data_IF_732475038366
#
_entry.id   IF_732475038366
#
_cell.length_a   1.000
_cell.length_b   1.000
_cell.length_c   1.000
_cell.angle_alpha   90.00
_cell.angle_beta   90.00
_cell.angle_gamma   90.00
#
_symmetry.space_group_name_H-M   'P 1'
#
loop_
_entity.id
_entity.type
_entity.pdbx_description
1 polymer ?
#
# COMPACT_ATOMS: atom_id res chain seq x y z
N UNK A 1 12.65 -20.46 10.02
CA UNK A 1 11.39 -19.45 10.86
C UNK A 1 11.29 -18.32 9.57
N UNK A 2 10.67 -18.78 8.67
CA UNK A 2 10.22 -18.07 7.22
C UNK A 2 9.03 -17.25 7.47
N UNK A 3 9.24 -16.17 7.77
CA UNK A 3 7.86 -15.31 8.06
C UNK A 3 7.32 -14.69 6.43
N UNK A 4 6.86 -15.58 5.79
CA UNK A 4 6.02 -15.37 4.54
C UNK A 4 4.61 -14.65 5.16
N UNK A 5 5.09 -13.16 4.82
CA UNK A 5 4.73 -12.04 4.04
C UNK A 5 3.00 -12.43 4.27
N UNK A 6 2.36 -11.20 5.42
CA UNK A 6 1.28 -11.29 5.52
C UNK A 6 0.23 -10.44 4.99
N UNK A 7 0.58 -10.28 3.58
CA UNK A 7 0.19 -9.96 2.15
C UNK A 7 -1.33 -10.41 2.42
N UNK A 8 -1.77 -11.27 2.75
CA UNK A 8 -3.19 -11.70 2.73
C UNK A 8 -3.87 -12.50 3.62
N UNK A 9 -3.50 -12.16 4.60
CA UNK A 9 -4.22 -12.39 6.24
C UNK A 9 -5.26 -12.22 6.51
N UNK A 10 -5.71 -10.68 5.68
CA UNK A 10 -6.96 -10.12 6.09
C UNK A 10 -7.79 -9.54 4.82
N UNK A 11 -7.23 -10.20 3.67
CA UNK A 11 -8.59 -9.85 2.41
C UNK A 11 -9.27 -11.23 2.19
N UNK A 12 -9.99 -10.25 3.23
CA UNK A 12 -11.64 -11.01 2.74
C UNK A 12 -12.34 -11.31 1.76
N UNK A 13 -12.66 -9.50 1.46
CA UNK A 13 -13.21 -9.50 0.25
C UNK A 13 -12.44 -8.48 -1.36
N UNK A 14 -11.03 -8.26 -1.28
CA UNK A 14 -9.99 -7.63 -1.79
C UNK A 14 -9.55 -8.70 -2.42
N UNK A 15 -10.04 -8.11 -3.39
CA UNK A 15 -8.92 -9.09 -4.66
C UNK A 15 -8.02 -8.27 -5.39
N UNK A 16 -6.65 -9.29 -6.00
CA UNK A 16 -5.50 -8.85 -6.84
C UNK A 16 -4.61 -7.82 -6.31
N UNK A 17 -4.34 -8.20 -4.85
CA UNK A 17 -3.45 -7.13 -4.54
C UNK A 17 -1.69 -7.31 -4.55
N UNK A 18 -0.33 -7.24 -4.81
CA UNK A 18 0.55 -7.89 -4.75
C UNK A 18 1.19 -6.59 -3.52
N UNK A 19 2.21 -7.52 -2.58
CA UNK A 19 2.80 -6.59 -1.78
C UNK A 19 3.74 -7.20 -1.95
N UNK A 20 4.82 -6.75 -1.51
CA UNK A 20 6.08 -6.78 -1.14
C UNK A 20 7.16 -6.26 -0.17
N UNK A 21 7.32 -6.82 1.07
CA UNK A 21 8.02 -5.96 2.06
C UNK A 21 7.55 -6.50 3.16
N UNK A 22 8.19 -5.96 4.21
CA UNK A 22 7.75 -6.31 5.83
C UNK A 22 6.24 -5.93 6.45
N UNK A 23 6.10 -4.90 6.09
CA UNK A 23 4.91 -4.00 6.44
C UNK A 23 3.75 -3.78 5.25
N UNK A 24 3.80 -4.50 4.18
CA UNK A 24 3.19 -4.05 3.08
C UNK A 24 2.07 -4.42 3.00
N UNK A 25 0.71 -3.03 2.57
CA UNK A 25 -0.88 -3.36 2.87
C UNK A 25 -1.19 -4.10 4.18
N UNK A 26 -0.33 -3.82 5.19
CA UNK A 26 -0.75 -4.94 6.26
C UNK A 26 -2.24 -4.32 6.99
N UNK A 27 -2.43 -3.10 7.07
CA UNK A 27 -3.75 -2.34 7.60
C UNK A 27 -5.34 -2.24 6.73
N UNK A 28 -5.08 -2.97 5.35
CA UNK A 28 -6.23 -2.71 4.10
C UNK A 28 -6.63 -3.70 4.33
N UNK A 29 -8.20 -3.39 4.89
CA UNK A 29 -9.32 -4.33 4.37
C UNK A 29 -10.53 -4.34 3.40
N UNK A 30 -10.83 -5.30 2.72
CA UNK A 30 -11.86 -5.30 1.56
C UNK A 30 -11.56 -4.14 0.53
N UNK A 31 -9.72 -4.21 0.50
CA UNK A 31 -9.66 -3.56 -1.24
C UNK A 31 -8.89 -4.17 -1.74
N UNK A 32 -9.00 -3.94 -3.57
CA UNK A 32 -8.23 -4.94 -4.23
C UNK A 32 -7.65 -3.74 -5.25
N UNK A 33 -6.92 -4.61 -6.39
CA UNK A 33 -5.96 -4.21 -7.63
C UNK A 33 -5.26 -2.93 -6.68
N UNK A 34 -4.43 -3.56 -5.62
CA UNK A 34 -3.31 -2.50 -4.90
C UNK A 34 -2.04 -3.03 -5.07
N UNK A 35 -0.88 -2.30 -5.79
CA UNK A 35 0.42 -2.61 -5.49
C UNK A 35 1.30 -2.10 -4.52
N UNK A 36 2.31 -2.87 -3.68
CA UNK A 36 2.72 -2.49 -2.83
C UNK A 36 4.04 -2.62 -2.61
N UNK A 37 5.39 -2.13 -3.32
CA UNK A 37 6.83 -2.53 -3.18
C UNK A 37 7.63 -1.57 -1.92
N UNK A 38 7.87 -2.50 -0.66
CA UNK A 38 8.30 -1.53 -0.12
C UNK A 38 8.32 -1.76 1.47
N UNK A 39 8.93 -1.56 2.19
CA UNK A 39 8.63 -1.56 3.94
C UNK A 39 7.81 -0.21 3.74
N UNK A 40 6.31 -0.77 4.77
CA UNK A 40 5.07 -0.33 4.66
C UNK A 40 4.53 0.38 3.45
N UNK A 41 4.80 0.18 2.60
CA UNK A 41 4.12 0.55 1.29
C UNK A 41 2.01 0.35 1.25
N UNK A 42 1.68 1.24 1.36
CA UNK A 42 0.23 0.74 1.46
C UNK A 42 -0.13 0.67 2.57
N UNK A 43 0.66 1.13 3.53
CA UNK A 43 -0.06 0.53 5.04
C UNK A 43 -1.11 0.92 5.50
N UNK A 44 -1.79 1.89 5.33
CA UNK A 44 -3.20 2.54 5.63
C UNK A 44 -3.71 2.99 4.38
N UNK A 45 -4.12 2.19 3.43
CA UNK A 45 -5.06 2.18 2.22
C UNK A 45 -6.24 2.53 2.49
N UNK A 46 -7.49 3.10 2.11
CA UNK A 46 -8.59 3.33 2.44
C UNK A 46 -9.17 3.36 3.31
N UNK A 47 -8.57 3.25 4.79
CA UNK A 47 -9.04 3.22 6.18
C UNK A 47 -9.83 4.41 6.53
N UNK A 48 -10.97 4.15 6.63
CA UNK A 48 -11.96 5.17 6.91
C UNK A 48 -12.44 5.75 5.44
N UNK A 49 -12.54 5.17 3.91
CA UNK A 49 -13.01 5.53 2.83
C UNK A 49 -14.71 5.61 3.39
N UNK A 50 -15.10 6.53 2.52
CA UNK A 50 -16.58 6.85 2.49
C UNK A 50 -17.04 6.41 1.32
N UNK A 51 -16.77 6.19 0.35
CA UNK A 51 -17.28 5.93 -0.92
C UNK A 51 -16.76 4.13 -1.47
N UNK A 52 -17.51 3.67 -1.57
CA UNK A 52 -17.21 2.13 -2.25
C UNK A 52 -15.99 1.98 -3.27
N UNK A 53 -15.89 3.06 -3.91
CA UNK A 53 -14.55 3.36 -4.88
C UNK A 53 -13.60 3.67 -4.37
N UNK A 54 -12.84 3.98 -2.98
CA UNK A 54 -12.05 4.93 -2.18
C UNK A 54 -10.86 3.52 -2.18
N UNK A 55 -9.42 4.09 -2.34
CA UNK A 55 -8.62 3.36 -1.71
C UNK A 55 -8.56 1.73 -2.65
N UNK A 56 -8.90 2.28 -3.92
CA UNK A 56 -8.80 0.61 -4.83
C UNK A 56 -8.05 1.83 -6.26
N UNK A 57 -6.97 0.62 -6.94
CA UNK A 57 -6.05 0.80 -7.77
C UNK A 57 -4.91 1.64 -7.22
N UNK A 58 -4.13 1.57 -6.71
CA UNK A 58 -3.11 1.96 -5.69
C UNK A 58 -1.97 1.60 -6.14
N UNK A 59 -0.81 1.87 -7.00
CA UNK A 59 0.63 1.57 -6.56
C UNK A 59 1.38 2.19 -6.28
N UNK A 60 2.07 1.98 -5.17
CA UNK A 60 3.27 2.36 -4.21
C UNK A 60 4.23 1.57 -4.44
N UNK A 61 5.24 2.23 -4.75
CA UNK A 61 6.38 1.52 -4.68
C UNK A 61 7.57 2.36 -3.70
N UNK A 62 8.59 1.43 -2.91
CA UNK A 62 9.73 2.52 -2.11
C UNK A 62 8.98 2.30 -0.19
N UNK A 63 9.51 3.17 0.36
CA UNK A 63 9.65 2.79 1.74
C UNK A 63 8.83 4.11 2.36
N UNK A 64 7.52 3.69 2.92
CA UNK A 64 6.43 4.50 3.45
C UNK A 64 5.93 4.96 2.16
N UNK A 65 6.06 4.41 0.94
CA UNK A 65 5.21 5.37 0.14
C UNK A 65 3.89 4.80 0.03
N UNK A 66 2.68 5.58 0.02
CA UNK A 66 1.70 6.23 0.16
C UNK A 66 1.02 5.84 1.57
N UNK A 67 1.86 6.01 2.78
CA UNK A 67 1.58 4.93 3.68
C UNK A 67 0.34 5.78 4.72
N UNK A 68 -0.31 6.49 4.16
CA UNK A 68 -1.21 7.04 5.01
C UNK A 68 -2.59 7.68 3.95
N UNK A 69 -2.93 6.85 2.70
CA UNK A 69 -3.62 7.70 1.95
C UNK A 69 -4.79 6.94 2.46
N UNK A 70 -5.57 7.81 2.56
CA UNK A 70 -6.84 7.34 3.61
C UNK A 70 -7.93 7.83 2.56
N UNK A 71 -8.37 8.14 1.15
CA UNK A 71 -8.69 8.33 0.54
C UNK A 71 -8.19 8.39 -0.94
N UNK A 72 -9.01 8.46 -2.02
CA UNK A 72 -8.59 8.32 -3.50
C UNK A 72 -8.23 7.02 -3.70
N UNK A 73 -8.10 6.81 -5.74
CA UNK A 73 -7.79 5.61 -5.92
C UNK A 73 -7.57 5.44 -7.17
N UNK A 74 -6.71 4.99 -8.01
CA UNK A 74 -5.69 5.58 -9.12
C UNK A 74 -4.99 6.16 -9.02
N UNK A 75 -4.20 6.30 -7.95
CA UNK A 75 -3.15 6.66 -7.08
C UNK A 75 -1.71 6.02 -7.32
N UNK A 76 -0.54 6.93 -8.17
CA UNK A 76 0.75 6.35 -8.16
C UNK A 76 1.78 7.24 -7.19
N UNK A 77 2.13 6.26 -6.55
CA UNK A 77 3.11 7.08 -5.52
C UNK A 77 4.41 6.13 -5.52
N UNK A 78 5.58 7.40 -4.96
CA UNK A 78 6.95 6.85 -5.16
C UNK A 78 7.77 7.50 -3.62
N UNK A 79 8.76 6.43 -3.27
CA UNK A 79 9.09 7.44 -2.49
C UNK A 79 10.67 8.09 -3.13
N UNK A 80 10.34 9.65 -2.54
CA UNK A 80 11.12 10.60 -3.07
C UNK A 80 12.76 10.20 -1.99
N UNK A 81 13.92 9.90 -2.14
CA UNK A 81 15.27 10.14 -1.60
C UNK A 81 14.98 11.64 -1.64
N UNK A 82 15.89 12.73 -0.83
CA UNK A 82 16.37 13.94 -0.54
C UNK A 82 17.06 14.06 -1.79
N UNK A 83 17.41 15.24 -2.86
CA UNK A 83 18.63 15.20 -3.84
C UNK A 83 19.87 15.34 -2.89
N UNK A 84 20.77 14.49 -3.42
CA UNK A 84 21.81 14.69 -3.31
C UNK A 84 22.33 16.14 -3.94
N UNK A 85 22.47 17.16 -2.75
CA UNK A 85 23.65 18.15 -2.59
C UNK A 85 24.72 17.80 -2.57
N UNK A 86 25.31 17.69 -3.83
CA UNK A 86 26.99 17.04 -3.71
C UNK A 86 27.37 18.54 -3.09
N UNK A 87 28.26 18.26 -2.00
CA UNK A 87 29.48 19.33 -1.66
C UNK A 87 30.15 19.77 -2.60
#
# INVERSE_FOLDING_TARGET
MHRAIKALSHNTSGFANIAIGTSALANVIDRGQLIAIGDSALYNDGIGAVFSVDGYNNLAIGWKAMFSNKRGSFNLGSWKSKPFEKC
#
